data_IF_854047796656
#
_entry.id   IF_854047796656
#
_cell.length_a   1.000
_cell.length_b   1.000
_cell.length_c   1.000
_cell.angle_alpha   90.00
_cell.angle_beta   90.00
_cell.angle_gamma   90.00
#
_symmetry.space_group_name_H-M   'P 1'
#
loop_
_entity.id
_entity.type
_entity.pdbx_description
1 polymer ?
#
# COMPACT_ATOMS: atom_id res chain seq x y z
N UNK A 1 45.37 -48.56 22.04
CA UNK A 1 43.90 -49.18 22.28
C UNK A 1 43.59 -48.20 21.22
N UNK A 2 43.51 -48.67 20.13
CA UNK A 2 42.99 -49.70 18.71
C UNK A 2 41.53 -49.81 19.25
N UNK A 3 40.96 -49.73 18.59
CA UNK A 3 40.07 -49.93 17.68
C UNK A 3 39.45 -48.86 16.83
N UNK A 4 39.32 -48.94 15.62
CA UNK A 4 39.23 -50.21 14.60
C UNK A 4 37.44 -50.66 14.44
N UNK A 5 36.96 -49.90 13.58
CA UNK A 5 35.50 -50.82 13.15
C UNK A 5 34.99 -49.96 11.76
N UNK A 6 35.66 -50.40 10.48
CA UNK A 6 35.20 -50.35 9.36
C UNK A 6 34.28 -51.57 9.48
N UNK A 7 32.75 -51.23 8.49
CA UNK A 7 32.12 -52.32 7.95
C UNK A 7 30.80 -51.35 7.12
N UNK A 8 31.17 -50.93 5.78
CA UNK A 8 31.30 -51.75 4.35
C UNK A 8 29.78 -53.01 4.09
N UNK A 9 29.24 -52.56 3.07
CA UNK A 9 28.45 -53.12 1.53
C UNK A 9 27.56 -54.34 2.81
N UNK A 10 26.23 -54.44 1.86
CA UNK A 10 26.14 -54.12 0.72
C UNK A 10 24.49 -54.51 -0.01
N UNK A 11 23.86 -53.58 -0.95
CA UNK A 11 22.77 -54.25 -1.84
C UNK A 11 21.18 -54.21 -1.13
N UNK A 12 20.41 -53.82 -1.82
CA UNK A 12 19.27 -54.59 -2.08
C UNK A 12 18.68 -53.30 -3.07
N UNK A 13 18.21 -54.03 -4.37
CA UNK A 13 17.00 -53.44 -4.96
C UNK A 13 16.67 -52.40 -5.80
N UNK A 14 16.87 -52.13 -6.72
CA UNK A 14 16.06 -51.91 -8.00
C UNK A 14 15.06 -51.96 -8.23
N UNK A 15 13.36 -50.92 -7.83
CA UNK A 15 12.43 -51.08 -8.79
C UNK A 15 12.34 -49.75 -9.95
N UNK A 16 12.81 -50.26 -10.62
CA UNK A 16 12.36 -49.71 -12.30
C UNK A 16 11.36 -50.15 -12.99
N UNK A 17 9.92 -49.57 -12.83
CA UNK A 17 8.71 -50.02 -13.53
C UNK A 17 8.51 -48.81 -14.49
N UNK A 18 8.75 -49.48 -15.61
CA UNK A 18 8.71 -48.42 -17.01
C UNK A 18 6.77 -48.46 -16.82
N UNK A 19 6.61 -46.98 -17.33
CA UNK A 19 5.62 -46.82 -17.64
C UNK A 19 5.98 -45.92 -19.57
N UNK A 20 6.19 -46.61 -20.48
CA UNK A 20 6.35 -45.96 -21.83
C UNK A 20 5.01 -46.36 -22.34
N UNK A 21 3.95 -45.35 -22.03
CA UNK A 21 2.81 -45.78 -23.05
C UNK A 21 2.47 -44.65 -24.15
N UNK A 22 2.27 -45.65 -25.01
CA UNK A 22 2.39 -45.37 -26.87
C UNK A 22 1.57 -43.94 -27.64
N UNK A 23 2.69 -44.14 -28.41
CA UNK A 23 2.18 -43.01 -29.45
C UNK A 23 1.18 -43.96 -30.29
N UNK A 24 0.16 -43.54 -30.04
CA UNK A 24 -0.97 -44.03 -31.21
C UNK A 24 -1.51 -43.43 -32.73
N UNK A 25 -0.91 -44.04 -33.40
CA UNK A 25 -0.75 -43.30 -34.60
C UNK A 25 -2.72 -43.68 -34.93
N UNK A 26 -3.17 -42.71 -35.70
CA UNK A 26 -4.37 -42.43 -36.00
C UNK A 26 -4.48 -42.83 -37.43
N UNK A 27 -5.55 -43.53 -37.56
CA UNK A 27 -5.77 -44.63 -38.78
C UNK A 27 -6.28 -43.49 -39.78
N UNK A 28 -6.06 -43.56 -40.83
CA UNK A 28 -6.46 -42.21 -42.00
C UNK A 28 -7.81 -42.94 -42.47
N UNK A 29 -8.81 -42.37 -41.93
CA UNK A 29 -10.50 -42.89 -42.59
C UNK A 29 -10.22 -42.73 -43.75
N UNK A 30 -11.54 -43.75 -44.67
CA UNK A 30 -11.16 -43.29 -46.49
C UNK A 30 -12.46 -42.08 -46.36
N UNK A 31 -12.73 -41.06 -47.59
CA UNK A 31 -12.99 -40.65 -47.86
C UNK A 31 -14.40 -40.99 -48.66
N UNK A 32 -15.92 -40.69 -48.06
CA UNK A 32 -16.82 -41.68 -48.58
C UNK A 32 -17.35 -40.53 -49.14
N UNK A 33 -17.30 -40.47 -50.69
CA UNK A 33 -18.28 -39.61 -51.35
C UNK A 33 -20.20 -40.10 -51.01
N UNK A 34 -20.67 -39.27 -50.64
CA UNK A 34 -22.17 -39.06 -50.60
C UNK A 34 -22.40 -38.20 -51.58
N UNK A 35 -23.33 -38.93 -52.54
CA UNK A 35 -24.57 -38.49 -53.87
C UNK A 35 -25.42 -37.74 -52.55
N UNK A 36 -25.38 -36.17 -53.67
CA UNK A 36 -26.97 -35.96 -52.94
C UNK A 36 -28.10 -36.00 -53.88
N UNK A 37 -28.81 -36.65 -53.16
CA UNK A 37 -30.23 -36.96 -53.86
C UNK A 37 -30.77 -35.44 -53.14
N UNK A 38 -31.63 -34.87 -54.18
CA UNK A 38 -32.74 -33.97 -54.06
C UNK A 38 -34.02 -34.60 -53.44
N UNK A 39 -34.56 -34.64 -52.60
CA UNK A 39 -35.76 -34.54 -52.46
C UNK A 39 -36.61 -33.79 -52.11
N UNK A 40 -37.56 -33.59 -52.83
CA UNK A 40 -38.42 -32.19 -52.50
C UNK A 40 -39.61 -32.31 -51.60
N UNK A 41 -39.20 -31.34 -50.33
CA UNK A 41 -40.46 -31.46 -49.39
C UNK A 41 -41.32 -30.39 -49.98
N UNK A 42 -42.23 -30.80 -50.34
CA UNK A 42 -43.64 -29.23 -50.03
C UNK A 42 -43.75 -29.08 -48.60
N UNK A 43 -43.44 -27.83 -47.97
CA UNK A 43 -43.82 -27.80 -46.51
C UNK A 43 -44.78 -26.74 -46.59
N UNK A 44 -46.38 -27.39 -46.13
CA UNK A 44 -47.10 -26.96 -45.70
C UNK A 44 -46.98 -25.28 -44.58
N UNK A 45 -47.82 -24.42 -44.56
CA UNK A 45 -46.95 -22.97 -43.75
C UNK A 45 -48.14 -23.14 -42.27
N UNK A 46 -47.19 -23.45 -41.76
CA UNK A 46 -47.74 -23.20 -40.22
C UNK A 46 -47.35 -21.40 -39.24
N UNK A 47 -48.71 -20.93 -39.27
CA UNK A 47 -47.96 -19.53 -38.76
C UNK A 47 -47.11 -19.65 -37.12
N UNK A 48 -45.80 -19.50 -37.57
CA UNK A 48 -45.04 -19.18 -35.61
C UNK A 48 -44.99 -17.66 -35.71
N UNK A 49 -45.73 -17.51 -34.43
CA UNK A 49 -45.59 -16.25 -34.02
C UNK A 49 -44.45 -16.46 -32.93
N UNK A 50 -43.58 -16.03 -33.38
CA UNK A 50 -42.13 -16.15 -32.64
C UNK A 50 -42.06 -14.52 -32.01
N UNK A 51 -41.85 -14.81 -30.48
CA UNK A 51 -41.94 -13.58 -29.78
C UNK A 51 -40.75 -12.73 -29.93
N UNK A 52 -40.59 -11.62 -30.06
CA UNK A 52 -39.28 -10.41 -30.61
C UNK A 52 -38.68 -10.56 -29.30
N UNK A 53 -36.97 -10.50 -29.82
CA UNK A 53 -36.12 -10.32 -28.30
C UNK A 53 -36.25 -9.49 -27.76
N UNK A 54 -36.24 -9.42 -26.54
CA UNK A 54 -35.92 -7.97 -25.59
C UNK A 54 -35.66 -7.12 -26.59
N UNK A 55 -35.70 -6.22 -26.82
CA UNK A 55 -34.91 -4.74 -26.59
C UNK A 55 -34.20 -4.49 -25.88
N UNK A 56 -32.70 -4.65 -26.26
CA UNK A 56 -32.07 -4.22 -25.35
C UNK A 56 -32.11 -2.52 -24.80
N UNK A 57 -32.35 -2.43 -23.47
CA UNK A 57 -32.30 -1.91 -22.94
C UNK A 57 -30.78 -0.79 -22.98
N UNK A 58 -30.82 0.53 -23.41
CA UNK A 58 -29.74 0.86 -23.25
C UNK A 58 -28.85 1.48 -21.92
N UNK A 59 -27.91 1.12 -21.47
CA UNK A 59 -27.73 1.09 -20.45
C UNK A 59 -26.99 3.12 -20.08
N UNK A 60 -27.87 3.53 -19.96
CA UNK A 60 -27.42 5.22 -19.49
C UNK A 60 -25.49 4.97 -19.32
N UNK A 61 -24.86 5.67 -19.50
CA UNK A 61 -23.73 5.66 -19.03
C UNK A 61 -23.33 6.98 -17.84
N UNK A 62 -22.58 6.48 -17.18
CA UNK A 62 -21.96 7.46 -16.39
C UNK A 62 -21.90 8.60 -16.43
N UNK A 63 -22.35 9.81 -15.64
CA UNK A 63 -22.48 11.47 -16.36
C UNK A 63 -21.63 11.92 -15.24
N UNK A 64 -20.39 12.76 -15.37
CA UNK A 64 -19.58 13.10 -14.31
C UNK A 64 -19.76 14.67 -14.57
N UNK A 65 -19.79 15.20 -13.35
CA UNK A 65 -20.73 17.00 -14.02
C UNK A 65 -19.42 17.48 -12.98
N UNK A 66 -18.88 17.27 -12.56
CA UNK A 66 -17.20 17.38 -11.05
C UNK A 66 -15.89 16.50 -11.76
N UNK A 67 -14.75 17.29 -12.24
CA UNK A 67 -13.40 16.77 -12.12
C UNK A 67 -12.07 17.23 -11.28
N UNK A 68 -11.44 16.81 -11.31
CA UNK A 68 -10.43 16.88 -9.99
C UNK A 68 -9.60 17.65 -11.18
N UNK A 69 -9.03 19.13 -10.10
CA UNK A 69 -7.99 19.87 -11.09
C UNK A 69 -6.81 19.09 -10.93
N UNK A 70 -5.21 20.27 -10.99
CA UNK A 70 -4.34 19.33 -10.52
C UNK A 70 -3.97 19.58 -9.06
N UNK A 71 -3.46 18.70 -8.18
CA UNK A 71 -3.23 18.34 -6.81
C UNK A 71 -2.29 19.63 -5.96
N UNK A 72 -2.64 20.00 -4.87
CA UNK A 72 -1.66 20.89 -4.17
C UNK A 72 -1.21 20.27 -2.45
N UNK A 73 -0.60 19.01 -2.65
CA UNK A 73 0.52 18.84 -1.70
C UNK A 73 0.86 19.93 -0.10
N UNK A 74 0.86 19.43 0.61
CA UNK A 74 1.20 20.47 1.95
C UNK A 74 2.32 19.46 2.39
N UNK A 75 3.25 20.80 2.67
CA UNK A 75 5.17 20.18 2.69
C UNK A 75 5.04 19.93 4.03
N UNK A 76 4.11 19.89 5.09
CA UNK A 76 4.04 19.25 6.27
C UNK A 76 2.93 18.14 6.42
N UNK A 77 2.53 17.33 5.43
CA UNK A 77 1.53 16.24 4.90
C UNK A 77 2.63 15.53 4.71
N UNK A 78 3.67 14.88 4.36
CA UNK A 78 4.48 14.43 3.80
C UNK A 78 4.83 13.00 4.92
N UNK A 79 4.87 11.53 4.51
CA UNK A 79 5.25 10.58 4.91
C UNK A 79 6.46 9.98 4.36
N UNK A 80 7.97 9.95 5.32
CA UNK A 80 8.57 9.26 4.32
C UNK A 80 8.36 7.86 4.78
N UNK A 81 8.91 6.94 4.00
CA UNK A 81 8.92 5.61 4.04
C UNK A 81 10.31 5.02 4.06
N UNK A 82 10.38 3.06 4.66
CA UNK A 82 11.60 2.48 4.08
C UNK A 82 11.72 2.40 2.86
N UNK A 83 12.94 1.60 2.06
CA UNK A 83 12.83 1.62 0.37
C UNK A 83 13.80 0.27 0.99
N UNK A 84 12.78 -0.69 0.70
CA UNK A 84 13.18 -2.35 0.73
C UNK A 84 13.90 -2.32 -0.50
N UNK A 85 13.39 -1.48 -1.81
CA UNK A 85 14.43 -1.59 -2.66
C UNK A 85 16.15 -1.33 -3.05
N UNK A 86 16.45 -0.45 -2.35
CA UNK A 86 17.90 -0.35 -1.65
C UNK A 86 18.68 -1.75 -0.70
N UNK A 87 17.90 -2.91 -0.25
CA UNK A 87 18.48 -3.91 0.56
C UNK A 87 18.17 -4.79 -0.68
N UNK A 88 17.96 -4.82 -1.97
CA UNK A 88 17.76 -6.21 -2.47
C UNK A 88 18.89 -6.31 -3.59
N UNK A 89 19.53 -7.59 -3.00
CA UNK A 89 21.00 -7.93 -3.59
C UNK A 89 20.82 -9.15 -4.84
N UNK A 90 21.24 -9.47 -5.71
CA UNK A 90 21.21 -10.50 -6.65
C UNK A 90 21.52 -11.59 -5.98
N UNK A 91 20.40 -12.67 -6.18
CA UNK A 91 21.03 -14.19 -5.74
C UNK A 91 20.81 -14.47 -4.13
N UNK A 92 20.28 -12.82 -3.41
CA UNK A 92 20.62 -13.00 -1.93
C UNK A 92 18.96 -13.25 -1.33
N UNK A 93 18.55 -13.52 -0.39
CA UNK A 93 17.15 -13.16 -0.02
C UNK A 93 17.21 -11.81 0.57
N UNK A 94 15.84 -11.18 0.53
CA UNK A 94 15.47 -9.61 0.44
C UNK A 94 15.22 -9.61 1.94
N UNK A 95 16.04 -8.24 2.34
CA UNK A 95 16.71 -8.23 3.47
C UNK A 95 15.64 -7.06 3.93
N UNK A 96 14.36 -6.79 4.87
CA UNK A 96 13.84 -5.82 5.24
C UNK A 96 14.15 -4.96 6.13
N UNK A 97 14.62 -3.93 6.05
CA UNK A 97 15.34 -2.82 7.23
C UNK A 97 15.12 -3.07 8.59
N UNK A 98 15.82 -2.92 9.49
CA UNK A 98 15.44 -3.26 11.21
C UNK A 98 14.34 -1.97 11.71
N UNK A 99 12.92 -2.63 11.88
CA UNK A 99 11.94 -1.46 12.49
C UNK A 99 11.02 -1.06 11.19
N UNK A 100 11.86 -1.73 10.06
CA UNK A 100 10.21 -0.81 8.66
C UNK A 100 9.22 -2.36 8.66
N UNK A 101 9.23 -3.03 9.06
CA UNK A 101 8.39 -4.29 9.02
C UNK A 101 7.59 -4.72 11.31
N UNK A 102 7.28 -4.32 11.42
CA UNK A 102 6.61 -4.43 12.30
C UNK A 102 5.16 -4.82 12.64
N UNK A 103 4.76 -6.48 12.54
CA UNK A 103 3.62 -6.82 12.63
C UNK A 103 2.57 -6.92 13.73
N UNK A 104 3.50 -6.82 14.99
CA UNK A 104 2.68 -6.31 16.25
C UNK A 104 2.42 -4.67 16.65
N UNK A 105 2.65 -3.68 15.23
CA UNK A 105 2.44 -2.69 15.27
C UNK A 105 1.51 -2.14 13.67
N UNK A 106 1.19 -3.55 12.91
CA UNK A 106 0.30 -3.28 11.88
C UNK A 106 1.23 -2.19 10.66
N UNK A 107 2.05 -2.63 11.01
CA UNK A 107 3.04 -1.64 9.96
C UNK A 107 4.31 -2.15 9.08
N UNK A 108 3.66 -2.53 7.71
CA UNK A 108 4.23 -4.21 7.03
C UNK A 108 4.82 -3.40 6.04
N UNK A 109 6.20 -3.97 5.32
CA UNK A 109 7.14 -3.42 4.73
C UNK A 109 7.63 -5.00 3.98
N UNK A 110 6.25 -5.44 3.07
CA UNK A 110 6.52 -6.56 2.35
C UNK A 110 6.67 -6.85 0.97
N UNK A 111 6.87 -5.56 0.18
CA UNK A 111 7.02 -5.77 -1.21
C UNK A 111 7.80 -6.75 -1.93
N UNK A 112 7.95 -7.92 -1.37
CA UNK A 112 8.28 -9.20 -2.07
C UNK A 112 7.74 -10.29 -1.26
N UNK A 113 7.87 -11.55 -2.15
CA UNK A 113 7.12 -12.98 -2.09
C UNK A 113 7.61 -13.42 -0.60
N UNK A 114 6.70 -14.67 -0.81
CA UNK A 114 6.79 -15.35 1.15
C UNK A 114 7.94 -16.04 1.23
N UNK A 115 9.03 -16.39 0.19
CA UNK A 115 10.43 -16.62 0.01
C UNK A 115 11.24 -15.40 0.15
N UNK A 116 11.08 -13.87 0.31
CA UNK A 116 12.05 -12.87 0.35
C UNK A 116 12.76 -13.19 -1.56
N UNK A 117 12.47 -13.85 -2.74
CA UNK A 117 12.97 -13.99 -3.49
C UNK A 117 12.20 -13.12 -4.76
N UNK A 118 11.44 -12.63 -4.04
CA UNK A 118 10.66 -11.94 -6.00
C UNK A 118 10.53 -10.85 -5.43
N UNK A 119 11.19 -9.20 -5.74
CA UNK A 119 10.44 -7.79 -5.18
C UNK A 119 9.99 -7.46 -6.33
N UNK A 120 8.82 -6.45 -5.36
CA UNK A 120 7.56 -5.62 -6.20
C UNK A 120 7.83 -4.23 -6.28
N UNK A 121 8.40 -3.77 -6.98
CA UNK A 121 8.97 -2.10 -7.01
C UNK A 121 7.85 -1.37 -6.54
N UNK A 122 6.37 -1.66 -7.87
CA UNK A 122 5.37 -0.88 -7.73
C UNK A 122 4.45 -1.09 -6.45
N UNK A 123 5.29 -1.87 -5.58
CA UNK A 123 4.42 -1.85 -3.88
C UNK A 123 5.30 -1.74 -2.97
N UNK A 124 5.98 -1.20 -3.15
CA UNK A 124 7.34 -0.90 -2.11
C UNK A 124 6.90 0.87 -1.45
N UNK A 125 6.03 0.88 -0.92
CA UNK A 125 5.76 2.46 -0.81
C UNK A 125 7.06 3.64 0.41
N UNK A 126 7.52 4.53 -0.96
CA UNK A 126 8.73 4.93 -0.70
C UNK A 126 8.14 6.46 0.43
N UNK A 127 7.29 7.23 -0.32
CA UNK A 127 6.68 8.00 0.29
C UNK A 127 4.91 7.94 0.13
N UNK A 128 4.23 9.13 0.99
CA UNK A 128 2.89 9.40 1.12
C UNK A 128 2.48 10.92 1.27
N UNK A 129 1.90 11.74 0.66
CA UNK A 129 1.66 13.09 0.65
C UNK A 129 0.14 12.96 0.86
N UNK A 130 -0.33 13.99 1.42
CA UNK A 130 -1.64 14.82 1.76
C UNK A 130 -1.50 15.87 1.54
N UNK A 131 -2.85 16.98 0.66
CA UNK A 131 -2.97 17.78 -0.36
C UNK A 131 -4.84 17.97 0.42
N UNK A 132 -4.85 19.43 -0.72
CA UNK A 132 -6.29 19.93 -1.04
C UNK A 132 -6.34 21.20 -2.19
N UNK A 133 -7.40 21.43 -2.69
CA UNK A 133 -7.19 22.24 -3.97
C UNK A 133 -8.74 22.20 -4.49
N UNK A 134 -9.69 23.76 -3.89
CA UNK A 134 -10.90 24.11 -4.31
C UNK A 134 -12.01 22.82 -3.28
N UNK A 135 -12.57 22.19 -4.37
CA UNK A 135 -13.69 20.95 -3.83
C UNK A 135 -13.18 20.00 -3.37
N UNK A 136 -11.71 19.28 -3.57
CA UNK A 136 -11.33 18.13 -3.22
C UNK A 136 -9.81 17.68 -2.32
N UNK A 137 -9.94 16.94 -1.57
CA UNK A 137 -8.99 16.13 -0.85
C UNK A 137 -8.29 15.59 -1.84
N UNK A 138 -6.66 15.41 -1.60
CA UNK A 138 -5.61 14.91 -2.77
C UNK A 138 -5.02 14.17 -1.45
N UNK A 139 -5.05 12.58 -2.14
CA UNK A 139 -3.52 12.05 -1.74
C UNK A 139 -2.44 11.37 -2.75
N UNK A 140 -1.28 10.92 -2.63
CA UNK A 140 -0.33 10.65 -3.39
C UNK A 140 0.43 9.27 -2.54
N UNK A 141 0.73 8.15 -3.20
CA UNK A 141 1.10 7.25 -3.00
C UNK A 141 2.51 6.99 -3.77
N UNK A 142 3.46 7.21 -3.27
CA UNK A 142 4.85 6.84 -4.54
C UNK A 142 5.38 5.62 -4.07
N UNK A 143 5.74 5.35 -4.90
CA UNK A 143 6.66 3.22 -5.01
C UNK A 143 7.92 3.76 -5.74
N UNK A 144 8.13 2.43 -5.10
CA UNK A 144 9.73 2.65 -5.60
C UNK A 144 10.30 2.82 -7.56
N UNK A 145 10.47 3.88 -7.82
CA UNK A 145 10.72 3.99 -8.96
C UNK A 145 11.70 3.60 -9.66
N UNK A 146 11.54 3.91 -11.31
CA UNK A 146 12.54 3.21 -11.81
C UNK A 146 14.03 3.71 -12.09
N UNK A 147 14.15 5.21 -11.61
CA UNK A 147 14.93 5.91 -11.39
C UNK A 147 15.74 5.39 -9.97
N UNK A 148 15.14 5.48 -9.30
CA UNK A 148 16.12 4.40 -7.90
C UNK A 148 16.29 3.23 -8.08
N UNK A 149 15.68 2.19 -9.15
CA UNK A 149 15.58 1.16 -9.29
C UNK A 149 17.36 1.03 -9.83
N UNK A 150 17.37 2.38 -11.28
CA UNK A 150 18.46 2.39 -11.72
C UNK A 150 19.89 2.75 -10.97
N UNK A 151 19.38 3.82 -9.51
CA UNK A 151 20.73 4.22 -8.56
C UNK A 151 20.58 3.35 -8.01
N UNK A 152 19.96 2.27 -7.70
CA UNK A 152 20.32 1.21 -6.22
C UNK A 152 21.65 1.03 -6.43
N UNK A 153 22.70 0.99 -5.41
CA UNK A 153 23.96 0.16 -5.32
C UNK A 153 24.36 -0.95 -5.56
N UNK A 154 23.23 -1.67 -5.50
CA UNK A 154 23.20 -3.09 -5.58
C UNK A 154 22.56 -3.67 -6.73
N UNK A 155 22.29 -2.77 -8.04
CA UNK A 155 21.39 -3.46 -8.90
C UNK A 155 20.63 -4.15 -9.23
N UNK A 156 19.32 -3.93 -8.44
CA UNK A 156 18.14 -4.79 -8.38
C UNK A 156 17.59 -5.16 -10.06
N UNK A 157 18.05 -4.62 -10.95
CA UNK A 157 17.61 -5.24 -12.37
C UNK A 157 18.28 -6.97 -12.52
N UNK A 158 18.79 -7.63 -11.62
CA UNK A 158 19.25 -8.60 -12.17
C UNK A 158 18.37 -9.93 -11.70
N UNK A 159 17.45 -9.22 -10.96
CA UNK A 159 15.68 -10.49 -10.45
C UNK A 159 15.02 -9.36 -12.19
N UNK A 160 13.85 -10.92 -12.33
CA UNK A 160 13.24 -10.46 -13.46
C UNK A 160 12.24 -8.88 -13.40
N UNK A 161 13.41 -8.12 -12.93
CA UNK A 161 12.52 -6.20 -12.75
C UNK A 161 12.44 -5.83 -14.07
N UNK A 162 11.77 -5.87 -15.02
CA UNK A 162 11.32 -5.62 -16.79
C UNK A 162 11.66 -3.89 -16.48
N UNK A 163 13.01 -3.67 -16.60
CA UNK A 163 13.30 -2.08 -16.07
C UNK A 163 12.37 -1.02 -16.94
N UNK A 164 11.08 -1.30 -18.10
CA UNK A 164 10.39 -0.42 -18.73
C UNK A 164 9.25 -0.42 -18.33
N UNK A 165 8.99 -1.33 -17.03
CA UNK A 165 7.77 -1.71 -16.65
C UNK A 165 7.27 -0.82 -15.46
N UNK A 166 7.57 0.66 -14.84
CA UNK A 166 6.80 1.08 -13.48
C UNK A 166 6.04 1.42 -13.38
N UNK A 167 5.44 1.63 -14.48
CA UNK A 167 4.32 1.66 -15.17
C UNK A 167 3.01 0.77 -15.23
N UNK A 168 4.17 -0.29 -15.23
CA UNK A 168 3.21 -2.33 -15.34
C UNK A 168 2.95 -2.63 -14.23
N UNK A 169 3.89 -2.31 -13.71
CA UNK A 169 4.28 -2.60 -11.82
C UNK A 169 3.09 -2.13 -10.62
N UNK A 170 2.37 -0.69 -11.39
CA UNK A 170 1.58 -0.28 -10.19
C UNK A 170 -0.54 -1.35 -10.89
N UNK A 171 0.65 -2.67 -10.59
CA UNK A 171 -0.54 -3.57 -11.51
C UNK A 171 -1.21 -4.07 -10.05
N UNK A 172 -1.26 -3.78 -8.98
CA UNK A 172 -1.66 -3.89 -7.57
C UNK A 172 -2.70 -3.01 -7.27
N UNK A 173 -3.67 -3.27 -5.94
CA UNK A 173 -4.20 -2.04 -5.29
C UNK A 173 -3.15 -1.38 -4.70
N UNK A 174 -4.08 0.23 -4.43
CA UNK A 174 -3.73 1.01 -3.57
C UNK A 174 -4.76 1.89 -2.87
N UNK A 175 -4.52 2.07 -1.48
CA UNK A 175 -5.63 2.67 -0.73
C UNK A 175 -5.33 3.06 0.05
N UNK A 176 -6.31 4.13 0.67
CA UNK A 176 -5.69 5.83 1.36
C UNK A 176 -6.97 4.83 2.74
N UNK A 177 -6.28 5.07 3.98
CA UNK A 177 -7.49 4.42 4.72
C UNK A 177 -7.56 5.60 5.86
N UNK A 178 -8.59 6.01 6.38
CA UNK A 178 -9.21 7.07 6.86
C UNK A 178 -9.58 6.86 8.55
N UNK A 179 -9.00 7.27 9.56
CA UNK A 179 -9.36 7.23 10.92
C UNK A 179 -10.08 8.71 11.16
N UNK A 180 -11.44 8.73 11.13
CA UNK A 180 -12.18 10.10 12.04
C UNK A 180 -12.03 10.58 13.01
N UNK A 181 -12.03 9.55 13.87
CA UNK A 181 -12.72 9.52 15.61
C UNK A 181 -10.66 9.79 16.19
N UNK A 182 -9.83 9.04 15.61
CA UNK A 182 -8.77 8.89 16.56
C UNK A 182 -8.40 7.56 17.22
N UNK A 183 -9.30 6.88 16.95
CA UNK A 183 -9.06 5.01 18.13
C UNK A 183 -8.08 4.12 17.51
N UNK A 184 -7.81 4.88 15.92
CA UNK A 184 -7.01 4.00 15.21
C UNK A 184 -7.51 2.78 14.70
N UNK A 185 -8.83 2.86 14.32
CA UNK A 185 -9.76 2.18 13.67
C UNK A 185 -10.21 2.89 12.37
N UNK A 186 -9.94 2.79 10.81
CA UNK A 186 -10.34 3.38 9.92
C UNK A 186 -11.70 2.92 9.91
N UNK A 187 -12.18 4.14 9.09
CA UNK A 187 -14.07 4.60 9.35
C UNK A 187 -13.92 4.95 7.55
N UNK A 188 -13.11 5.16 6.72
CA UNK A 188 -13.09 4.95 5.37
C UNK A 188 -11.82 4.75 4.53
N UNK A 189 -12.24 3.59 3.39
CA UNK A 189 -11.11 3.21 2.87
C UNK A 189 -11.11 3.37 1.60
N UNK A 190 -10.36 3.97 0.96
CA UNK A 190 -10.92 4.64 -0.87
C UNK A 190 -9.23 3.62 -1.27
N UNK A 191 -10.60 2.61 -1.93
CA UNK A 191 -9.31 1.75 -3.00
C UNK A 191 -8.90 1.74 -4.56
N UNK A 192 -7.82 1.76 -5.43
CA UNK A 192 -8.36 1.79 -6.40
C UNK A 192 -7.23 0.29 -7.01
N UNK A 193 -7.77 -0.31 -7.77
CA UNK A 193 -7.85 -1.11 -8.53
C UNK A 193 -6.46 -1.55 -9.68
N UNK A 194 -5.48 -2.07 -9.45
CA UNK A 194 -4.62 -2.63 -11.07
C UNK A 194 -4.77 -0.90 -11.38
N UNK A 195 -4.53 0.23 -11.34
CA UNK A 195 -4.37 1.84 -11.90
C UNK A 195 -3.61 1.32 -13.45
N UNK A 196 -2.60 0.64 -13.12
CA UNK A 196 -1.90 0.84 -14.89
C UNK A 196 -2.61 -0.06 -15.85
N UNK A 197 -3.85 -0.80 -15.03
CA UNK A 197 -4.80 -1.53 -16.72
C UNK A 197 -6.03 -0.38 -16.78
N UNK A 198 -6.19 0.62 -15.58
CA UNK A 198 -7.85 0.61 -15.40
C UNK A 198 -7.56 2.22 -15.72
N UNK A 199 -6.37 3.13 -15.48
CA UNK A 199 -6.69 4.39 -15.79
C UNK A 199 -5.03 4.90 -16.38
N UNK A 200 -4.24 5.99 -16.45
CA UNK A 200 -3.93 7.04 -17.24
C UNK A 200 -3.51 7.95 -16.08
N UNK A 201 -2.93 8.57 -17.33
CA UNK A 201 -2.27 9.93 -16.85
C UNK A 201 -3.49 11.42 -16.37
N UNK A 202 -4.70 10.07 -16.93
CA UNK A 202 -5.98 11.02 -16.59
C UNK A 202 -6.65 11.17 -15.40
N UNK A 203 -7.38 11.77 -14.93
CA UNK A 203 -8.29 11.41 -14.07
C UNK A 203 -9.56 10.86 -14.18
N UNK A 204 -9.25 9.35 -13.56
CA UNK A 204 -10.85 8.28 -14.31
C UNK A 204 -11.09 7.49 -12.46
N UNK A 205 -12.33 6.88 -12.88
CA UNK A 205 -13.54 6.43 -11.86
C UNK A 205 -12.74 4.81 -11.49
N UNK A 206 -12.27 4.43 -12.73
CA UNK A 206 -12.04 2.55 -13.29
C UNK A 206 -11.88 1.99 -12.14
N UNK A 207 -11.88 0.99 -11.27
CA UNK A 207 -11.54 0.14 -10.19
C UNK A 207 -11.47 1.14 -8.91
N UNK A 208 -11.63 2.53 -8.96
CA UNK A 208 -11.65 2.88 -7.65
C UNK A 208 -13.05 2.80 -6.96
N UNK A 209 -13.08 2.67 -6.24
CA UNK A 209 -13.98 2.38 -4.48
C UNK A 209 -14.05 3.44 -3.26
N UNK A 210 -15.21 3.30 -2.98
CA UNK A 210 -15.40 3.93 -1.25
C UNK A 210 -15.68 2.88 -0.46
N UNK A 211 -15.01 2.71 0.26
CA UNK A 211 -15.91 1.63 1.85
C UNK A 211 -16.16 2.74 3.17
N UNK A 212 -16.61 2.30 3.94
CA UNK A 212 -17.26 2.76 4.99
C UNK A 212 -17.33 1.79 5.93
N UNK A 213 -16.50 2.02 7.15
CA UNK A 213 -17.25 1.23 8.71
C UNK A 213 -18.19 1.86 9.23
N UNK A 214 -19.28 1.46 9.16
CA UNK A 214 -20.78 1.77 9.96
C UNK A 214 -20.59 1.00 11.52
N UNK A 215 -20.30 0.35 11.53
CA UNK A 215 -20.14 -0.07 12.94
C UNK A 215 -18.89 0.36 13.69
N UNK A 216 -17.91 0.39 13.27
CA UNK A 216 -16.62 0.79 14.46
C UNK A 216 -15.84 -0.19 14.53
N UNK A 217 -16.19 -1.17 14.57
CA UNK A 217 -15.11 -3.07 14.36
C UNK A 217 -14.56 -3.33 13.68
N UNK A 218 -13.92 -2.70 12.53
CA UNK A 218 -12.41 -3.09 12.25
C UNK A 218 -11.76 -3.48 12.86
N UNK A 219 -11.04 -4.94 13.00
CA UNK A 219 -10.04 -5.27 13.36
C UNK A 219 -10.44 -5.99 15.02
N UNK A 220 -9.89 -6.46 15.90
CA UNK A 220 -9.79 -7.14 17.07
C UNK A 220 -10.29 -6.24 18.23
N UNK A 221 -10.03 -6.51 19.84
CA UNK A 221 -9.97 -5.66 20.91
C UNK A 221 -8.77 -4.44 20.86
N UNK A 222 -7.93 -4.40 19.92
CA UNK A 222 -7.19 -3.47 20.04
C UNK A 222 -7.24 -2.90 18.33
N UNK A 223 -7.44 -1.63 17.90
CA UNK A 223 -7.49 -1.51 16.77
C UNK A 223 -6.60 -1.41 15.88
N UNK A 224 -5.28 -1.42 16.54
CA UNK A 224 -3.96 -1.51 15.56
C UNK A 224 -2.85 -2.54 15.71
N UNK A 225 -2.76 -3.44 17.29
CA UNK A 225 -1.96 -4.04 17.58
C UNK A 225 -2.61 -5.58 17.13
N UNK A 226 -1.29 -6.38 16.53
CA UNK A 226 -1.62 -7.71 16.60
C UNK A 226 -2.47 -8.60 18.02
N UNK A 227 -3.76 -8.93 18.04
CA UNK A 227 -4.31 -9.44 19.49
C UNK A 227 -4.93 -10.82 18.82
N UNK A 228 -5.07 -10.87 18.37
CA UNK A 228 -5.52 -12.59 17.45
C UNK A 228 -6.51 -12.12 16.65
N UNK A 229 -7.69 -13.30 16.48
CA UNK A 229 -8.79 -13.26 14.91
C UNK A 229 -9.50 -12.26 14.99
N UNK A 230 -9.57 -11.30 14.33
CA UNK A 230 -10.27 -10.23 14.35
C UNK A 230 -11.87 -10.88 15.32
N UNK A 231 -12.55 -9.94 15.59
CA UNK A 231 -14.31 -10.08 15.77
C UNK A 231 -15.34 -9.25 15.35
N UNK A 232 -14.41 -7.89 14.41
CA UNK A 232 -14.98 -7.39 13.62
C UNK A 232 -15.41 -7.89 11.80
N UNK A 233 -16.27 -7.09 11.20
CA UNK A 233 -16.44 -7.21 9.58
C UNK A 233 -15.86 -6.80 8.82
N UNK A 234 -14.60 -5.56 9.36
CA UNK A 234 -13.87 -4.85 8.06
C UNK A 234 -15.02 -3.56 7.56
N UNK A 235 -14.76 -3.19 6.76
CA UNK A 235 -15.51 -1.94 5.86
C UNK A 235 -16.32 -2.60 5.19
N UNK A 236 -17.80 -2.42 5.88
CA UNK A 236 -19.04 -3.50 5.36
C UNK A 236 -19.76 -2.40 4.37
N UNK A 237 -19.72 -1.15 3.84
CA UNK A 237 -20.34 -0.11 3.59
C UNK A 237 -19.85 0.08 2.12
N UNK A 238 -20.11 -0.20 0.74
CA UNK A 238 -19.73 0.53 -0.46
C UNK A 238 -20.21 1.36 -0.44
N UNK A 239 -20.54 2.77 -0.79
CA UNK A 239 -20.64 3.67 -0.89
C UNK A 239 -20.49 4.17 -2.69
N UNK A 240 -19.30 4.00 -3.11
CA UNK A 240 -18.78 4.35 -3.98
C UNK A 240 -18.41 2.92 -5.01
N UNK A 241 -18.24 2.72 -6.44
CA UNK A 241 -17.79 1.85 -7.36
C UNK A 241 -17.89 2.42 -8.82
N UNK A 242 -16.61 2.66 -9.15
CA UNK A 242 -16.42 3.55 -10.15
C UNK A 242 -17.24 4.07 -11.22
N UNK A 243 -18.02 5.13 -10.22
CA UNK A 243 -18.94 6.09 -10.92
C UNK A 243 -20.16 6.02 -10.28
N UNK A 244 -20.41 4.54 -9.69
CA UNK A 244 -21.81 4.22 -9.14
C UNK A 244 -21.64 4.77 -7.74
N UNK A 245 -22.84 5.15 -7.69
CA UNK A 245 -23.59 5.88 -5.80
C UNK A 245 -24.32 6.58 -5.85
N UNK A 246 -24.00 7.72 -4.51
CA UNK A 246 -25.37 8.92 -4.81
C UNK A 246 -24.17 9.92 -5.49
N UNK A 247 -22.62 10.16 -5.33
CA UNK A 247 -22.07 11.06 -6.06
C UNK A 247 -20.93 10.48 -7.53
N UNK A 248 -21.37 10.39 -8.74
CA UNK A 248 -20.72 9.71 -9.52
C UNK A 248 -19.16 10.81 -9.66
N UNK A 249 -18.76 11.76 -8.54
CA UNK A 249 -17.82 12.17 -8.69
C UNK A 249 -17.71 12.40 -7.53
N UNK A 250 -17.34 11.17 -6.62
CA UNK A 250 -16.79 10.53 -5.15
C UNK A 250 -15.59 11.11 -5.25
N UNK A 251 -15.06 9.76 -5.50
CA UNK A 251 -13.39 9.72 -5.80
C UNK A 251 -13.18 9.32 -7.03
N UNK A 252 -11.68 9.42 -7.60
CA UNK A 252 -10.86 9.67 -8.42
C UNK A 252 -9.61 9.20 -8.28
N UNK A 253 -8.80 8.55 -9.35
CA UNK A 253 -7.51 8.80 -9.07
C UNK A 253 -6.68 8.40 -10.53
N UNK A 254 -5.31 8.62 -10.69
CA UNK A 254 -4.55 8.44 -11.47
C UNK A 254 -3.56 8.16 -11.06
N UNK A 255 -2.60 8.00 -12.55
CA UNK A 255 -1.33 7.49 -12.41
C UNK A 255 -0.28 8.61 -12.63
N UNK A 256 0.24 9.36 -12.05
CA UNK A 256 1.20 11.32 -11.82
C UNK A 256 1.13 11.08 -13.25
N UNK A 257 1.16 11.85 -14.12
CA UNK A 257 1.62 13.11 -15.24
C UNK A 257 2.65 13.09 -15.28
N UNK A 258 3.65 12.93 -14.01
CA UNK A 258 4.99 13.64 -13.98
C UNK A 258 5.80 12.54 -13.54
N UNK A 259 5.15 11.54 -12.73
CA UNK A 259 6.23 9.96 -12.44
C UNK A 259 5.06 9.39 -12.35
N UNK A 260 5.61 8.27 -13.41
CA UNK A 260 4.65 6.81 -13.28
C UNK A 260 4.85 5.72 -12.36
N UNK A 261 5.96 6.42 -10.79
CA UNK A 261 5.79 5.68 -9.84
C UNK A 261 4.77 5.73 -8.92
N UNK A 262 3.95 7.02 -9.27
CA UNK A 262 2.54 7.55 -8.66
C UNK A 262 1.47 7.08 -8.72
N UNK A 263 0.81 7.03 -7.60
CA UNK A 263 -0.90 7.02 -7.89
C UNK A 263 -1.59 7.98 -6.68
N UNK A 264 -1.81 8.71 -7.46
CA UNK A 264 -2.69 10.11 -6.91
C UNK A 264 -4.40 9.58 -6.94
N UNK A 265 -4.69 10.13 -6.33
CA UNK A 265 -6.19 9.90 -5.53
C UNK A 265 -6.57 11.73 -5.70
N UNK A 266 -7.97 11.42 -6.19
CA UNK A 266 -9.08 13.32 -5.20
C UNK A 266 -10.00 12.35 -4.84
N UNK A 267 -10.64 13.14 -3.90
CA UNK A 267 -11.86 12.67 -3.28
C UNK A 267 -12.54 14.44 -2.67
N UNK A 268 -14.00 13.72 -2.68
CA UNK A 268 -14.72 15.16 -2.29
C UNK A 268 -14.59 14.91 -0.62
N UNK A 269 -14.52 16.05 -0.02
CA UNK A 269 -14.87 15.71 2.00
C UNK A 269 -16.27 15.19 1.73
N UNK A 270 -17.39 14.85 1.86
CA UNK A 270 -18.19 13.94 1.85
C UNK A 270 -17.81 12.91 1.67
N UNK A 271 -16.72 12.75 1.36
CA UNK A 271 -16.25 11.08 1.31
C UNK A 271 -16.16 10.57 2.84
N UNK A 272 -15.33 11.71 3.33
CA UNK A 272 -15.41 11.67 4.90
C UNK A 272 -15.95 12.26 5.94
N UNK A 273 -17.24 12.46 5.54
CA UNK A 273 -18.67 12.95 6.50
C UNK A 273 -18.58 14.71 6.50
N UNK A 274 -17.47 15.13 5.49
CA UNK A 274 -17.22 16.65 6.05
C UNK A 274 -16.02 16.87 6.80
N UNK A 275 -15.55 16.03 7.47
CA UNK A 275 -14.76 16.22 8.36
C UNK A 275 -13.07 16.98 7.58
N UNK A 276 -12.61 17.82 8.24
CA UNK A 276 -11.78 18.74 8.05
C UNK A 276 -10.22 18.18 9.22
N UNK A 277 -10.05 17.44 9.66
CA UNK A 277 -9.34 16.90 10.86
C UNK A 277 -9.48 15.45 10.24
N UNK A 278 -8.46 14.82 10.63
CA UNK A 278 -8.49 13.22 10.20
C UNK A 278 -7.33 12.73 10.36
N UNK A 279 -6.95 11.33 10.91
CA UNK A 279 -5.96 10.50 10.77
C UNK A 279 -5.87 9.71 9.15
N UNK A 280 -4.93 9.96 8.87
CA UNK A 280 -4.71 8.61 6.98
C UNK A 280 -3.38 8.04 7.50
N UNK A 281 -3.45 6.77 6.57
CA UNK A 281 -2.45 5.81 6.19
C UNK A 281 -2.49 5.11 4.76
N UNK A 282 -1.37 4.71 4.16
CA UNK A 282 -1.54 4.04 2.44
C UNK A 282 -1.55 3.06 3.09
N UNK A 283 -1.77 1.99 1.79
CA UNK A 283 -1.68 0.56 1.25
C UNK A 283 -1.57 0.21 0.01
N UNK A 284 -0.35 -0.73 -0.34
CA UNK A 284 -0.48 -1.13 -1.52
C UNK A 284 0.13 -2.50 -1.09
N UNK A 285 -1.12 -3.36 -2.53
CA UNK A 285 -0.99 -4.83 -2.08
C UNK A 285 -0.79 -5.49 -3.63
N UNK A 286 -0.10 -6.39 -4.00
CA UNK A 286 -0.24 -7.26 -5.25
C UNK A 286 -1.59 -7.53 -5.48
N UNK A 287 -2.68 -7.75 -5.00
CA UNK A 287 -3.48 -8.30 -4.59
C UNK A 287 -4.77 -7.31 -4.57
N UNK A 288 -6.03 -8.17 -4.35
CA UNK A 288 -7.48 -7.18 -3.75
C UNK A 288 -6.77 -6.91 -2.05
N UNK A 289 -7.19 -5.49 -1.89
CA UNK A 289 -7.01 -4.61 -0.95
C UNK A 289 -8.96 -5.19 -0.08
N UNK A 290 -8.86 -6.41 0.44
CA UNK A 290 -9.72 -7.10 0.46
C UNK A 290 -10.69 -5.87 1.96
N UNK A 291 -11.64 -5.12 1.70
CA UNK A 291 -12.20 -4.13 2.33
C UNK A 291 -12.88 -5.21 3.81
N UNK A 292 -13.05 -6.54 4.09
CA UNK A 292 -14.03 -7.31 5.13
C UNK A 292 -12.79 -7.90 5.43
N UNK A 293 -11.39 -8.10 5.32
CA UNK A 293 -10.05 -8.02 5.98
C UNK A 293 -9.37 -6.83 6.41
N UNK A 294 -9.64 -5.60 6.47
CA UNK A 294 -8.66 -4.75 7.02
C UNK A 294 -8.60 -5.24 8.58
N UNK A 295 -7.42 -3.73 8.76
CA UNK A 295 -6.55 -4.73 10.23
C UNK A 295 -5.94 -6.22 10.11
N UNK A 296 -5.18 -6.11 8.67
CA UNK A 296 -4.67 -7.37 8.56
C UNK A 296 -3.53 -8.01 9.74
N UNK A 297 -3.48 -7.72 10.58
CA UNK A 297 -2.47 -8.32 11.96
C UNK A 297 -3.47 -9.23 12.72
N UNK A 298 -5.03 -8.94 12.68
CA UNK A 298 -6.16 -9.60 13.32
C UNK A 298 -6.79 -10.51 12.17
N UNK A 299 -6.66 -10.14 10.67
CA UNK A 299 -7.42 -10.82 10.00
C UNK A 299 -6.94 -11.97 9.74
N UNK A 300 -5.05 -12.14 9.68
CA UNK A 300 -4.38 -13.33 9.32
C UNK A 300 -3.35 -13.40 9.88
N UNK A 301 -2.94 -14.80 9.70
CA UNK A 301 -1.08 -14.99 10.13
C UNK A 301 -0.22 -14.55 9.98
N UNK A 302 0.76 -14.07 10.71
CA UNK A 302 1.96 -13.00 10.17
C UNK A 302 2.82 -13.68 8.91
N UNK A 303 2.77 -15.24 8.64
CA UNK A 303 3.86 -15.80 8.13
C UNK A 303 3.25 -16.16 6.35
N UNK A 304 1.74 -15.76 6.48
CA UNK A 304 0.87 -15.40 5.24
C UNK A 304 0.38 -14.24 4.66
N UNK A 305 0.90 -13.14 5.13
CA UNK A 305 0.85 -11.57 4.51
C UNK A 305 2.13 -11.69 3.93
N UNK A 306 2.12 -11.39 2.62
CA UNK A 306 3.11 -10.70 1.64
C UNK A 306 2.35 -10.32 0.58
N UNK A 307 4.01 -9.60 -0.11
CA UNK A 307 3.46 -8.61 -1.40
C UNK A 307 2.37 -6.97 -1.12
N UNK A 308 2.10 -6.84 0.52
CA UNK A 308 2.23 -5.97 0.68
C UNK A 308 2.72 -4.84 1.61
N UNK A 309 2.40 -3.87 1.28
CA UNK A 309 3.46 -2.33 2.13
C UNK A 309 2.35 -1.49 2.84
N UNK A 310 2.18 -1.17 3.83
CA UNK A 310 1.67 0.39 4.25
C UNK A 310 2.49 1.20 5.28
N UNK A 311 1.95 2.11 5.20
CA UNK A 311 2.60 3.39 5.87
C UNK A 311 2.25 3.55 7.60
N UNK A 312 3.27 4.37 7.91
CA UNK A 312 2.47 5.05 9.57
C UNK A 312 1.41 5.69 9.35
N UNK A 313 0.91 6.68 10.07
CA UNK A 313 -0.49 7.14 10.38
C UNK A 313 0.35 9.05 10.37
N UNK A 314 -0.86 9.73 9.55
CA UNK A 314 -0.06 10.87 9.99
C UNK A 314 -1.82 11.84 9.89
N UNK A 315 -1.82 12.94 10.85
CA UNK A 315 -3.11 13.81 10.80
C UNK A 315 -2.75 14.95 9.80
N UNK A 316 -4.22 14.84 9.13
CA UNK A 316 -4.07 16.04 8.27
C UNK A 316 -5.21 16.99 9.09
N UNK A 317 -5.10 18.51 8.55
CA UNK A 317 -5.85 19.67 9.06
C UNK A 317 -5.38 19.74 10.99
N UNK A 318 -4.68 19.04 11.27
CA UNK A 318 -4.62 19.67 12.93
C UNK A 318 -2.83 19.46 13.36
N UNK A 319 -2.89 19.05 14.38
CA UNK A 319 -1.80 18.59 14.78
C UNK A 319 -1.34 17.23 15.35
N UNK A 320 -0.26 16.71 14.64
CA UNK A 320 0.19 15.64 14.99
C UNK A 320 -0.31 14.61 16.46
N UNK A 321 -1.33 13.80 16.45
CA UNK A 321 -2.12 13.22 17.75
C UNK A 321 -0.56 11.79 18.43
N UNK A 322 -0.35 12.03 19.15
CA UNK A 322 0.58 10.83 20.12
C UNK A 322 -0.36 9.51 19.93
N UNK A 323 -0.74 8.88 18.77
CA UNK A 323 -1.07 7.51 18.90
C UNK A 323 0.29 6.51 18.63
N UNK A 324 -0.81 5.26 18.64
CA UNK A 324 0.36 3.95 18.36
C UNK A 324 0.96 3.92 17.38
N UNK A 325 0.13 4.13 16.01
CA UNK A 325 0.55 4.16 14.76
C UNK A 325 1.05 5.13 13.77
N UNK A 326 1.06 6.37 15.15
CA UNK A 326 1.45 7.77 14.21
C UNK A 326 2.93 7.73 13.70
N UNK A 327 3.08 8.08 12.48
CA UNK A 327 4.92 8.09 12.33
C UNK A 327 5.48 9.16 13.06
N UNK A 328 7.05 8.66 13.62
CA UNK A 328 7.45 9.48 14.16
C UNK A 328 7.88 10.63 13.47
N UNK A 329 7.38 12.11 14.73
CA UNK A 329 8.25 13.53 14.53
C UNK A 329 9.60 13.59 14.28
N UNK A 330 10.03 13.85 13.73
CA UNK A 330 11.31 14.51 13.31
C UNK A 330 11.27 15.38 13.71
N UNK A 331 11.30 15.55 15.51
CA UNK A 331 12.13 16.66 15.83
C UNK A 331 13.01 17.11 15.95
N UNK A 332 14.01 18.26 14.68
CA UNK A 332 15.58 18.23 14.92
C UNK A 332 16.10 18.85 16.37
N UNK A 333 17.24 18.15 16.34
CA UNK A 333 18.00 18.77 17.52
C UNK A 333 18.28 20.04 18.05
N UNK A 334 17.27 20.68 18.71
CA UNK A 334 17.45 21.78 19.74
C UNK A 334 18.86 22.09 19.67
N UNK A 335 19.18 23.03 18.54
CA UNK A 335 20.61 23.23 18.88
C UNK A 335 21.35 24.06 20.18
N UNK A 336 22.09 22.59 20.09
CA UNK A 336 23.04 23.44 21.24
C UNK A 336 23.37 24.88 21.71
N UNK A 337 23.26 25.88 22.75
CA UNK A 337 23.27 27.04 22.64
C UNK A 337 24.90 26.44 22.46
N UNK A 338 25.59 27.73 22.10
CA UNK A 338 26.99 27.91 21.40
C UNK A 338 27.58 28.24 22.89
N UNK A 339 28.30 27.33 23.27
CA UNK A 339 28.95 28.02 25.01
C UNK A 339 29.31 29.70 24.89
N UNK A 340 28.51 29.93 25.52
CA UNK A 340 28.71 31.43 26.09
C UNK A 340 30.62 31.09 26.01
N UNK A 341 31.20 32.41 25.29
CA UNK A 341 32.31 32.66 25.33
C UNK A 341 32.93 33.34 26.59
N UNK A 342 32.94 32.80 27.92
CA UNK A 342 33.32 33.29 28.57
C UNK A 342 34.33 34.12 28.49
N UNK A 343 33.68 35.58 29.02
CA UNK A 343 34.48 37.18 28.85
C UNK A 343 35.71 36.92 29.15
N UNK A 344 36.65 36.72 28.36
CA UNK A 344 38.17 36.75 28.74
C UNK A 344 38.51 37.39 29.88
N UNK A 345 39.01 37.24 30.82
CA UNK A 345 39.42 37.70 31.89
C UNK A 345 40.11 38.77 31.43
N UNK A 346 39.30 40.11 31.66
CA UNK A 346 40.20 41.72 31.37
C UNK A 346 41.52 41.88 31.59
N UNK A 347 42.84 41.40 31.48
CA UNK A 347 43.67 41.98 32.01
C UNK A 347 43.98 43.00 33.31
N UNK A 348 44.00 42.75 34.20
CA UNK A 348 43.67 43.55 35.38
C UNK A 348 44.69 45.27 35.08
N UNK A 349 43.98 46.11 35.51
CA UNK A 349 44.07 47.19 34.73
C UNK A 349 45.51 47.72 36.38
N UNK A 350 46.51 47.61 35.85
CA UNK A 350 47.83 47.89 36.55
C UNK A 350 48.08 48.90 38.00
N UNK A 351 46.29 49.61 37.79
CA UNK A 351 45.55 51.16 38.75
C UNK A 351 45.08 51.36 39.67
N UNK A 352 44.17 49.92 39.59
CA UNK A 352 43.01 49.86 40.98
C UNK A 352 43.24 49.13 42.02
N UNK A 353 43.32 49.34 43.01
CA UNK A 353 42.94 48.96 44.41
C UNK A 353 42.29 47.56 44.39
N UNK A 354 43.02 46.48 45.04
CA UNK A 354 42.24 45.47 45.13
C UNK A 354 40.77 44.90 46.38
N UNK A 355 39.63 45.92 45.76
CA UNK A 355 38.53 45.68 46.48
C UNK A 355 38.37 43.88 46.18
N UNK A 356 38.28 43.43 48.15
CA UNK A 356 37.58 42.69 48.08
C UNK A 356 36.75 41.77 47.28
N UNK A 357 36.33 40.58 47.48
CA UNK A 357 35.25 40.52 46.69
C UNK A 357 33.76 40.13 47.54
N UNK A 358 32.74 40.30 46.43
CA UNK A 358 31.37 40.68 46.94
C UNK A 358 31.18 39.26 48.07
N UNK A 359 30.59 39.07 49.06
CA UNK A 359 30.25 37.87 49.51
C UNK A 359 29.41 37.02 48.50
N UNK A 360 29.56 35.56 48.98
CA UNK A 360 28.36 35.15 47.92
C UNK A 360 27.15 34.96 48.47
N UNK A 361 26.21 35.41 47.68
CA UNK A 361 24.59 35.36 47.63
C UNK A 361 24.17 34.27 48.72
N UNK A 362 23.21 34.89 49.57
CA UNK A 362 22.23 33.85 50.44
C UNK A 362 21.99 32.78 49.47
N UNK A 363 21.67 31.33 49.94
CA UNK A 363 21.38 30.05 49.49
C UNK A 363 20.04 30.16 49.63
N UNK A 364 19.13 30.32 48.03
CA UNK A 364 17.60 30.24 48.11
C UNK A 364 16.58 29.45 49.38
N UNK A 365 16.18 30.10 49.57
CA UNK A 365 14.72 29.66 50.74
C UNK A 365 14.29 28.44 49.45
N UNK A 366 13.78 27.42 50.30
CA UNK A 366 12.91 26.23 49.86
C UNK A 366 11.71 26.75 49.60
N UNK A 367 10.95 26.26 48.20
CA UNK A 367 9.61 26.59 48.08
C UNK A 367 8.98 25.69 48.72
N UNK A 368 8.35 25.93 49.91
CA UNK A 368 7.22 24.56 49.87
C UNK A 368 5.81 25.07 49.25
N UNK A 369 5.80 23.86 48.59
CA UNK A 369 4.66 24.13 47.70
C UNK A 369 3.57 23.31 48.35
N UNK A 370 2.08 23.71 48.52
CA UNK A 370 1.46 22.79 49.16
C UNK A 370 0.38 22.26 48.51
#
# INVERSE_FOLDING_TARGET
>A
MKHKGLVLSLLIMMVVAACSGAVSNAPEQPEVVLETQTTEVVVEAVPSSTPLPPTATATLGIQHSSYPGEPKYRSGQWIPECKTGYRVDVGQQIEVGLGCDRWEDNYLERPHDVRAQDYYPGLDITAGQFGSEGQWLYAMIETFSADEVAASPNNVQARPINTNAVAETLTGSYAIEIDLDFDMRGDVLIVVTNPAGNLGTEWGVTGVQVWVDQNSDIGSETAFFADGQSNGDGYESLIFDGGRGTDADLAWARISPDDASVVEFAFKPTAVGGATIFHWMMWASAGALDPAMFDYVDAFDGDVVWMVDNTCAWTFGGQPRDLANTCPVYVPPTPTPEPTKEPRPQPADPGQPNNPPPPPPPPPTPIIVN
#
